data_IF_565908964692
#
_entry.id   IF_565908964692
#
_cell.length_a   1.000
_cell.length_b   1.000
_cell.length_c   1.000
_cell.angle_alpha   90.00
_cell.angle_beta   90.00
_cell.angle_gamma   90.00
#
_symmetry.space_group_name_H-M   'P 1'
#
loop_
_entity.id
_entity.type
_entity.pdbx_description
1 polymer ?
#
# COMPACT_ATOMS: atom_id res chain seq x y z
N UNK A 1 5.72 -24.11 -4.20
CA UNK A 1 4.69 -24.22 -2.93
C UNK A 1 4.76 -23.75 -1.49
N UNK A 2 5.87 -23.20 -1.85
CA UNK A 2 6.03 -22.78 -0.30
C UNK A 2 5.31 -21.20 -0.03
N UNK A 3 4.89 -21.02 0.88
CA UNK A 3 4.17 -19.90 0.91
C UNK A 3 5.16 -18.78 2.04
N UNK A 4 5.38 -17.52 1.15
CA UNK A 4 6.49 -16.30 1.43
C UNK A 4 5.30 -15.47 1.87
N UNK A 5 6.31 -14.72 2.80
CA UNK A 5 5.36 -12.85 3.14
C UNK A 5 6.66 -12.06 2.57
N UNK A 6 5.88 -11.40 1.60
CA UNK A 6 6.58 -10.30 1.35
C UNK A 6 6.55 -8.61 1.62
N UNK A 7 7.73 -8.12 2.53
CA UNK A 7 8.17 -7.41 3.03
C UNK A 7 7.10 -7.20 4.52
N UNK A 8 5.70 -7.49 4.22
CA UNK A 8 4.96 -7.11 5.81
C UNK A 8 4.89 -8.65 5.87
N UNK A 9 4.75 -8.93 7.18
CA UNK A 9 4.38 -10.39 7.98
C UNK A 9 2.89 -10.57 8.32
N UNK A 10 2.18 -11.61 7.33
CA UNK A 10 0.87 -11.44 7.46
C UNK A 10 0.03 -12.00 5.94
N UNK A 11 0.24 -11.79 4.65
CA UNK A 11 -0.08 -11.89 3.41
C UNK A 11 0.79 -12.69 3.08
N UNK A 12 0.51 -13.56 2.22
CA UNK A 12 0.88 -15.03 1.62
C UNK A 12 0.31 -15.14 0.58
N UNK A 13 1.75 -15.36 -0.02
CA UNK A 13 1.94 -15.04 -1.99
C UNK A 13 2.02 -16.90 -1.82
N UNK A 14 2.15 -17.90 -2.95
CA UNK A 14 2.40 -19.00 -3.34
C UNK A 14 3.91 -18.30 -4.31
N UNK A 15 5.16 -18.43 -3.75
CA UNK A 15 6.39 -18.45 -4.61
C UNK A 15 6.66 -18.95 -5.68
N UNK A 16 5.83 -19.73 -6.52
CA UNK A 16 5.86 -20.21 -7.63
C UNK A 16 4.93 -18.91 -8.53
N UNK A 17 3.99 -18.53 -7.83
CA UNK A 17 2.98 -16.97 -8.73
C UNK A 17 3.71 -16.14 -8.90
N UNK A 18 4.61 -15.65 -8.15
CA UNK A 18 5.35 -14.43 -8.11
C UNK A 18 6.40 -14.28 -8.12
N UNK A 19 7.65 -15.71 -7.90
CA UNK A 19 8.83 -15.38 -8.73
C UNK A 19 8.91 -16.46 -9.88
N UNK A 20 9.72 -15.78 -10.40
CA UNK A 20 10.92 -16.96 -11.76
C UNK A 20 11.23 -18.13 -10.95
N UNK A 21 12.10 -18.64 -11.77
CA UNK A 21 12.74 -20.16 -11.17
C UNK A 21 13.76 -19.66 -10.60
N UNK A 22 14.53 -18.85 -11.06
CA UNK A 22 15.58 -17.80 -10.38
C UNK A 22 15.64 -17.10 -9.51
N UNK A 23 14.25 -16.58 -8.99
CA UNK A 23 14.34 -16.20 -7.57
C UNK A 23 13.90 -14.80 -7.25
N UNK A 24 13.97 -14.21 -8.88
CA UNK A 24 13.43 -12.86 -9.56
C UNK A 24 11.99 -12.53 -9.82
N UNK A 25 11.39 -11.36 -9.27
CA UNK A 25 9.80 -11.05 -9.73
C UNK A 25 9.86 -11.32 -10.94
N UNK A 26 8.61 -12.21 -11.28
CA UNK A 26 7.57 -12.10 -12.33
C UNK A 26 7.58 -10.54 -12.90
N UNK A 27 7.51 -10.74 -14.22
CA UNK A 27 6.30 -9.66 -15.06
C UNK A 27 5.06 -9.57 -14.48
N UNK A 28 4.81 -7.93 -13.95
CA UNK A 28 3.38 -8.35 -13.82
C UNK A 28 2.08 -8.99 -14.53
N UNK A 29 1.92 -8.73 -15.85
CA UNK A 29 1.19 -9.79 -17.00
C UNK A 29 1.60 -11.14 -16.58
N UNK A 30 2.14 -11.24 -16.23
CA UNK A 30 2.12 -12.84 -15.70
C UNK A 30 1.78 -13.50 -14.56
N UNK A 31 1.64 -12.26 -13.33
CA UNK A 31 1.21 -12.55 -12.29
C UNK A 31 -0.22 -12.83 -12.52
N UNK A 32 -0.90 -13.91 -11.70
CA UNK A 32 -2.11 -13.56 -11.90
C UNK A 32 -2.94 -12.49 -11.07
N UNK A 33 -4.29 -11.80 -11.32
CA UNK A 33 -5.14 -10.85 -10.87
C UNK A 33 -4.91 -10.80 -9.55
N UNK A 34 -5.50 -11.42 -8.83
CA UNK A 34 -5.57 -11.35 -7.06
C UNK A 34 -3.86 -11.20 -6.80
N UNK A 35 -3.18 -12.00 -6.83
CA UNK A 35 -1.74 -12.17 -6.41
C UNK A 35 -0.95 -10.57 -6.90
N UNK A 36 -1.26 -10.26 -8.32
CA UNK A 36 -0.38 -8.73 -8.52
C UNK A 36 -1.10 -7.94 -8.03
N UNK A 37 -3.06 -7.31 -7.62
CA UNK A 37 -3.29 -6.35 -6.93
C UNK A 37 -2.98 -6.51 -5.66
N UNK A 38 -2.73 -7.33 -4.81
CA UNK A 38 -2.03 -7.70 -3.46
C UNK A 38 -0.72 -7.24 -3.27
N UNK A 39 0.24 -7.26 -4.60
CA UNK A 39 1.86 -7.06 -4.61
C UNK A 39 1.47 -5.75 -4.61
N UNK A 40 0.96 -5.00 -5.29
CA UNK A 40 0.64 -3.84 -5.98
C UNK A 40 0.76 -3.05 -4.49
N UNK A 41 -0.72 -3.27 -4.05
CA UNK A 41 -1.03 -2.67 -2.49
C UNK A 41 0.43 -2.41 -1.94
N UNK A 42 0.93 -3.99 -1.70
CA UNK A 42 1.59 -4.18 -0.50
C UNK A 42 3.05 -3.40 -0.91
N UNK A 43 3.69 -2.80 -1.81
CA UNK A 43 4.62 -1.75 -2.45
C UNK A 43 4.18 -0.70 -1.32
N UNK A 44 3.58 -0.09 -1.31
CA UNK A 44 2.24 0.66 -1.08
C UNK A 44 2.40 1.01 0.43
N UNK A 45 2.96 -0.20 1.01
CA UNK A 45 2.55 -0.34 2.69
C UNK A 45 3.60 -0.58 3.54
N UNK A 46 4.52 -1.05 2.48
CA UNK A 46 5.90 -1.62 3.22
C UNK A 46 6.93 -0.70 3.96
N UNK A 47 6.55 0.46 3.71
CA UNK A 47 7.59 1.77 4.38
C UNK A 47 6.13 2.54 5.11
N UNK A 48 5.67 2.05 5.28
CA UNK A 48 4.44 3.10 6.55
C UNK A 48 4.17 2.74 7.66
N UNK A 49 4.02 3.44 8.73
CA UNK A 49 4.08 3.49 10.11
C UNK A 49 3.04 2.54 10.14
N UNK A 50 3.61 2.24 11.59
CA UNK A 50 2.34 1.24 12.09
C UNK A 50 1.21 2.69 12.71
N UNK A 51 -0.28 1.57 12.28
CA UNK A 51 -1.25 2.73 12.56
C UNK A 51 -1.27 3.19 13.51
N UNK A 52 -1.16 2.42 14.73
CA UNK A 52 -1.74 2.92 16.46
C UNK A 52 -0.30 3.38 17.14
N UNK A 53 0.98 3.38 16.43
CA UNK A 53 2.32 4.60 16.70
C UNK A 53 1.41 5.78 15.90
N UNK A 54 0.88 6.03 14.76
CA UNK A 54 0.48 6.68 14.03
C UNK A 54 -0.72 7.34 14.60
N UNK A 55 -1.75 6.80 14.76
CA UNK A 55 -2.80 7.40 15.92
C UNK A 55 -2.58 8.07 17.61
N UNK A 56 -0.92 7.49 17.92
CA UNK A 56 -0.48 7.78 19.08
C UNK A 56 0.37 9.58 18.85
N UNK A 57 1.11 9.27 17.76
CA UNK A 57 2.14 11.08 18.07
C UNK A 57 1.70 11.64 17.10
N UNK A 58 0.54 11.14 15.27
CA UNK A 58 0.00 11.65 14.62
C UNK A 58 1.18 12.00 13.73
N UNK A 59 1.00 12.73 12.38
CA UNK A 59 1.26 13.53 11.52
C UNK A 59 2.85 14.37 12.03
N UNK A 60 2.35 15.32 13.16
CA UNK A 60 3.92 16.08 13.46
C UNK A 60 4.89 15.25 14.08
N UNK A 61 4.75 13.75 14.62
CA UNK A 61 5.61 13.12 15.21
C UNK A 61 6.26 11.80 14.86
N UNK A 62 6.01 11.69 13.48
CA UNK A 62 6.02 10.28 12.97
C UNK A 62 6.93 9.72 13.07
N UNK A 63 8.48 10.47 13.14
CA UNK A 63 9.60 10.08 13.29
C UNK A 63 9.73 9.23 14.58
N UNK A 64 8.45 8.96 15.86
CA UNK A 64 8.58 8.54 16.47
C UNK A 64 8.34 7.07 16.37
N UNK A 65 7.14 6.87 15.22
CA UNK A 65 6.55 5.55 15.02
C UNK A 65 7.44 4.72 14.15
N UNK A 66 7.56 3.35 14.92
CA UNK A 66 7.96 2.51 14.59
C UNK A 66 7.52 2.09 12.58
N UNK A 67 7.85 1.67 12.06
CA UNK A 67 8.11 1.20 10.91
C UNK A 67 6.61 -0.12 10.97
N UNK A 68 5.56 -0.39 10.14
CA UNK A 68 5.07 -1.55 10.14
C UNK A 68 5.92 -2.91 9.68
N UNK A 69 5.54 -3.97 10.35
CA UNK A 69 6.56 -5.60 9.98
C UNK A 69 5.44 -6.18 9.77
N UNK A 70 4.08 -5.81 10.31
CA UNK A 70 2.88 -7.08 10.31
C UNK A 70 1.60 -6.41 9.53
N UNK A 71 0.83 -7.17 8.94
CA UNK A 71 -0.40 -6.84 8.16
C UNK A 71 -1.48 -7.28 8.04
N UNK A 72 -2.42 -6.99 8.50
CA UNK A 72 -3.86 -8.12 8.79
C UNK A 72 -4.76 -7.29 7.75
N UNK A 73 -5.95 -8.24 7.28
CA UNK A 73 -7.10 -7.80 6.50
C UNK A 73 -6.96 -7.93 4.97
N UNK A 74 -8.10 -7.54 3.82
CA UNK A 74 -7.65 -7.63 2.75
C UNK A 74 -7.71 -6.58 2.09
N UNK A 75 -6.98 -6.39 1.09
CA UNK A 75 -6.76 -4.95 0.38
C UNK A 75 -7.70 -4.08 0.19
N UNK A 76 -7.27 -2.81 0.69
CA UNK A 76 -8.47 -1.66 1.22
C UNK A 76 -8.51 -1.45 2.39
N UNK A 77 -8.45 -2.59 3.24
CA UNK A 77 -9.17 -2.97 4.54
C UNK A 77 -8.04 -3.03 5.67
N UNK A 78 -6.55 -2.91 5.07
CA UNK A 78 -6.00 -3.79 6.13
C UNK A 78 -5.60 -2.61 7.33
N UNK A 79 -4.69 -3.22 8.14
CA UNK A 79 -4.19 -2.80 9.62
C UNK A 79 -2.77 -3.12 9.68
N UNK A 80 -1.77 -1.86 9.43
CA UNK A 80 -0.41 -1.72 9.77
C UNK A 80 0.25 -1.96 10.95
N UNK A 81 1.34 -2.69 11.28
CA UNK A 81 1.26 -2.94 13.19
C UNK A 81 2.78 -3.23 13.00
N UNK A 82 3.66 -2.40 14.05
CA UNK A 82 4.91 -3.31 14.68
C UNK A 82 4.03 -4.04 15.88
N UNK A 83 5.68 -5.13 16.12
CA UNK A 83 5.38 -6.00 16.53
C UNK A 83 5.24 -5.79 18.00
N UNK A 84 5.12 -4.31 18.51
CA UNK A 84 4.95 -3.47 20.04
C UNK A 84 3.23 -3.87 20.04
N UNK A 85 2.60 -3.54 18.61
CA UNK A 85 1.27 -3.04 18.95
C UNK A 85 -0.05 -4.20 18.30
N UNK A 86 0.90 -5.59 17.98
CA UNK A 86 0.16 -6.31 17.30
C UNK A 86 -0.97 -7.70 18.08
N UNK A 87 -0.70 -7.09 19.94
CA UNK A 87 -1.06 -7.56 20.98
C UNK A 87 -2.61 -7.09 21.04
N UNK A 88 -2.64 -5.45 20.60
CA UNK A 88 -3.93 -4.55 20.42
C UNK A 88 -5.29 -5.53 19.40
N UNK A 89 -4.61 -5.47 18.23
CA UNK A 89 -5.17 -6.23 17.49
C UNK A 89 -5.70 -7.68 17.84
N UNK A 90 -4.76 -8.36 17.83
CA UNK A 90 -5.67 -9.86 18.64
C UNK A 90 -6.41 -10.02 19.64
N UNK A 91 -6.09 -8.95 20.81
CA UNK A 91 -7.10 -8.71 21.74
C UNK A 91 -8.66 -8.52 20.73
N UNK A 92 -8.04 -7.51 20.04
CA UNK A 92 -9.43 -6.89 19.56
C UNK A 92 -10.58 -7.99 18.58
N UNK A 93 -9.73 -8.22 18.18
CA UNK A 93 -10.37 -9.29 16.92
C UNK A 93 -10.65 -10.38 17.74
N UNK A 94 -10.17 -11.17 18.86
CA UNK A 94 -10.47 -12.52 19.79
C UNK A 94 -11.50 -11.60 20.37
N UNK A 95 -11.58 -10.79 21.40
CA UNK A 95 -12.30 -11.00 22.71
C UNK A 95 -13.00 -9.81 22.57
N UNK A 96 -12.72 -8.34 21.46
CA UNK A 96 -13.56 -6.99 21.77
C UNK A 96 -14.55 -6.78 20.59
N UNK A 97 -14.81 -8.35 19.79
CA UNK A 97 -15.78 -8.00 18.72
C UNK A 97 -15.11 -7.62 17.22
N UNK A 98 -13.70 -7.37 17.11
CA UNK A 98 -13.35 -7.33 15.91
C UNK A 98 -13.42 -8.73 14.65
N UNK A 99 -13.87 -9.94 15.11
CA UNK A 99 -14.29 -10.92 14.62
C UNK A 99 -15.20 -10.49 13.57
N UNK A 100 -15.97 -9.93 13.71
CA UNK A 100 -17.18 -9.66 13.33
C UNK A 100 -16.98 -8.69 11.51
N UNK A 101 -15.79 -8.11 11.61
CA UNK A 101 -15.25 -7.73 10.91
C UNK A 101 -14.70 -8.21 9.59
N UNK A 102 -14.44 -9.21 10.14
CA UNK A 102 -13.21 -9.74 8.63
C UNK A 102 -13.79 -10.00 7.32
N UNK A 103 -12.91 -9.55 6.63
CA UNK A 103 -13.13 -9.95 5.33
C UNK A 103 -13.64 -8.57 5.16
N UNK A 104 -13.64 -7.80 5.55
CA UNK A 104 -14.51 -6.22 5.62
C UNK A 104 -13.35 -5.36 5.30
N UNK A 105 -13.82 -4.70 3.99
CA UNK A 105 -12.94 -3.25 3.93
C UNK A 105 -12.95 -2.43 5.25
N UNK A 106 -14.11 -2.32 6.01
CA UNK A 106 -14.34 -1.55 7.42
C UNK A 106 -13.24 -2.04 8.44
N UNK A 107 -12.53 -2.69 8.21
CA UNK A 107 -12.01 -3.48 9.17
C UNK A 107 -10.96 -2.80 10.09
N UNK A 108 -9.70 -2.22 8.87
CA UNK A 108 -8.93 -1.08 9.41
C UNK A 108 -9.66 0.07 10.41
N UNK A 109 -10.59 0.41 9.83
CA UNK A 109 -11.62 1.52 10.41
C UNK A 109 -12.27 1.62 11.74
N UNK A 110 -12.33 -0.09 11.74
CA UNK A 110 -13.15 -0.55 13.45
C UNK A 110 -12.29 -0.82 14.06
N UNK A 111 -10.78 -1.22 13.95
CA UNK A 111 -9.89 -1.21 14.89
C UNK A 111 -9.16 0.34 15.26
N UNK A 112 -9.07 1.16 14.24
CA UNK A 112 -8.62 2.72 14.37
C UNK A 112 -9.52 3.52 15.23
N UNK A 113 -10.83 2.92 15.24
CA UNK A 113 -11.87 3.95 16.16
C UNK A 113 -11.94 2.98 17.62
N UNK A 114 -11.68 1.73 17.54
CA UNK A 114 -11.13 1.08 18.61
C UNK A 114 -9.98 1.28 19.59
N UNK A 115 -9.01 1.35 19.09
CA UNK A 115 -7.67 1.91 19.19
C UNK A 115 -7.82 3.96 19.97
N UNK A 116 -8.73 4.28 19.15
CA UNK A 116 -9.18 6.53 19.18
C UNK A 116 -9.72 6.23 20.38
N UNK A 117 -10.78 5.29 20.39
CA UNK A 117 -11.34 4.99 22.02
C UNK A 117 -10.48 5.33 23.20
N UNK A 118 -9.68 5.26 22.70
CA UNK A 118 -8.45 4.25 24.49
C UNK A 118 -8.52 3.49 24.49
N UNK A 119 -8.99 2.01 24.18
CA UNK A 119 -8.96 0.96 24.15
C UNK A 119 -7.97 0.49 24.23
N UNK A 120 -7.19 -0.75 25.00
CA UNK A 120 -5.84 -1.26 25.13
C UNK A 120 -6.26 -2.36 25.21
N UNK A 121 -5.12 -3.53 25.04
CA UNK A 121 -5.46 -4.98 24.90
C UNK A 121 -4.60 -4.99 26.58
N UNK A 122 -5.06 -6.41 27.63
CA UNK A 122 -4.48 -5.92 28.97
C UNK A 122 -3.14 -6.46 28.80
N UNK A 123 -2.24 -5.98 30.07
CA UNK A 123 -0.66 -6.32 30.59
C UNK A 123 -0.99 -7.57 30.26
N UNK A 124 -0.04 -7.53 29.35
CA UNK A 124 0.76 -9.56 28.99
C UNK A 124 -0.44 -10.08 28.02
N UNK A 125 -0.98 -9.97 27.26
CA UNK A 125 -2.10 -10.46 26.25
C UNK A 125 -0.71 -10.83 25.34
N UNK A 126 -0.52 -11.91 24.97
CA UNK A 126 0.43 -12.70 24.19
C UNK A 126 0.24 -11.96 22.42
N UNK A 127 1.01 -11.83 22.02
CA UNK A 127 1.65 -11.65 20.48
C UNK A 127 1.49 -13.19 19.79
N UNK A 128 1.21 -13.33 18.93
CA UNK A 128 1.75 -14.75 18.31
C UNK A 128 2.88 -14.79 18.11
N UNK A 129 3.67 -15.96 18.41
CA UNK A 129 5.32 -16.51 17.56
C UNK A 129 4.74 -16.49 16.54
N UNK A 130 5.54 -15.94 15.67
CA UNK A 130 5.44 -15.83 13.79
C UNK A 130 6.89 -16.97 14.15
N UNK A 131 6.69 -17.63 12.96
CA UNK A 131 8.13 -18.70 12.56
C UNK A 131 8.65 -17.33 12.00
N UNK A 132 9.69 -17.51 12.22
CA UNK A 132 10.83 -16.63 11.55
C UNK A 132 11.33 -17.80 10.39
N UNK A 133 10.43 -17.47 9.60
CA UNK A 133 10.88 -17.51 7.94
C UNK A 133 11.57 -16.04 7.45
N UNK A 134 13.24 -16.50 7.22
CA UNK A 134 13.76 -15.03 7.75
C UNK A 134 13.03 -14.32 6.23
N UNK A 135 12.12 -12.99 6.95
CA UNK A 135 11.78 -12.26 5.51
C UNK A 135 12.65 -11.42 5.15
N UNK A 136 14.39 -10.95 5.96
CA UNK A 136 14.77 -10.51 5.45
C UNK A 136 16.27 -11.58 4.18
N UNK A 137 15.68 -12.68 4.00
CA UNK A 137 16.18 -13.50 2.92
C UNK A 137 15.83 -13.62 2.05
N UNK A 138 14.50 -12.99 1.80
CA UNK A 138 14.00 -12.60 0.49
C UNK A 138 14.90 -11.76 -0.54
N UNK A 139 14.51 -11.96 -2.08
CA UNK A 139 15.23 -10.75 -2.92
C UNK A 139 14.74 -9.14 -2.75
N UNK A 140 15.24 -8.28 -2.20
CA UNK A 140 14.82 -7.06 -2.29
C UNK A 140 13.72 -6.51 -3.04
N UNK A 141 12.84 -6.43 -2.73
CA UNK A 141 11.52 -5.25 -3.75
C UNK A 141 12.15 -4.41 -4.26
N UNK A 142 11.46 -4.48 -5.33
CA UNK A 142 12.02 -3.01 -6.37
C UNK A 142 10.91 -2.05 -4.97
N UNK A 143 11.44 -0.41 -5.05
CA UNK A 143 10.97 0.40 -4.50
C UNK A 143 9.65 0.82 -5.19
N UNK A 144 8.89 1.44 -4.46
CA UNK A 144 7.54 2.28 -5.66
C UNK A 144 8.18 2.68 -6.53
N UNK A 145 9.63 3.73 -6.73
CA UNK A 145 10.10 4.42 -7.72
C UNK A 145 9.60 3.40 -9.13
N UNK A 146 10.62 1.86 -8.65
CA UNK A 146 10.87 1.00 -9.44
C UNK A 146 9.73 0.23 -9.84
N UNK A 147 8.68 -0.30 -9.23
CA UNK A 147 7.11 -0.89 -9.57
C UNK A 147 6.70 0.33 -11.08
N UNK A 148 6.74 1.45 -10.73
CA UNK A 148 5.96 2.12 -11.59
C UNK A 148 7.27 2.60 -12.45
N UNK A 149 8.40 2.42 -12.93
CA UNK A 149 8.90 2.75 -14.05
C UNK A 149 8.83 0.99 -14.79
N UNK A 150 8.68 0.00 -13.99
CA UNK A 150 8.25 -1.22 -14.84
C UNK A 150 7.08 -1.54 -15.28
N UNK A 151 6.03 -0.85 -14.82
CA UNK A 151 4.53 -0.35 -15.22
C UNK A 151 4.61 0.12 -15.90
N UNK A 152 5.29 1.52 -16.50
CA UNK A 152 5.48 2.40 -17.17
C UNK A 152 6.37 1.46 -18.63
N UNK A 153 7.01 0.42 -18.10
CA UNK A 153 8.14 0.36 -19.64
C UNK A 153 7.28 -0.53 -20.63
N UNK A 154 6.10 -0.81 -20.49
CA UNK A 154 5.23 -1.15 -21.95
C UNK A 154 3.92 -0.78 -22.19
N UNK A 155 3.77 0.37 -21.09
CA UNK A 155 2.32 1.35 -21.35
C UNK A 155 2.46 2.43 -22.19
N UNK A 156 1.85 1.98 -23.61
CA UNK A 156 1.21 2.97 -24.62
C UNK A 156 0.46 3.83 -23.52
N UNK A 157 0.55 4.49 -23.01
CA UNK A 157 -0.74 5.13 -22.22
C UNK A 157 -1.74 5.78 -23.62
N UNK A 158 -3.02 5.05 -23.31
CA UNK A 158 -4.25 5.64 -23.98
C UNK A 158 -4.91 6.97 -23.48
N UNK A 159 -4.56 7.95 -23.94
CA UNK A 159 -5.45 9.13 -23.80
C UNK A 159 -6.36 9.58 -23.78
N UNK A 160 -7.05 9.09 -22.45
CA UNK A 160 -8.35 9.52 -22.42
C UNK A 160 -9.00 10.79 -21.73
N UNK A 161 -9.75 10.84 -22.96
CA UNK A 161 -10.49 11.97 -23.08
C UNK A 161 -11.98 12.62 -21.88
N UNK A 162 -11.28 12.79 -21.30
CA UNK A 162 -12.27 12.78 -19.69
C UNK A 162 -13.44 13.75 -20.42
N UNK A 163 -13.75 14.37 -21.42
CA UNK A 163 -14.93 15.09 -22.18
C UNK A 163 -15.86 14.39 -22.82
N UNK A 164 -15.23 13.41 -23.60
CA UNK A 164 -15.42 12.46 -24.76
C UNK A 164 -16.30 11.64 -23.59
N UNK A 165 -15.44 10.85 -22.40
CA UNK A 165 -16.42 10.15 -21.71
C UNK A 165 -17.38 11.10 -20.41
N UNK A 166 -17.37 12.08 -20.63
CA UNK A 166 -18.41 13.06 -20.18
C UNK A 166 -19.51 12.93 -20.96
N UNK A 167 -19.26 12.91 -22.39
CA UNK A 167 -20.51 13.06 -23.64
C UNK A 167 -20.44 14.31 -23.71
N UNK A 168 -19.23 15.27 -23.39
CA UNK A 168 -19.36 17.05 -24.03
C UNK A 168 -18.59 16.77 -25.26
N UNK A 169 -19.07 16.45 -26.35
CA UNK A 169 -18.73 17.18 -27.91
C UNK A 169 -18.63 18.16 -28.06
N UNK A 170 -17.33 18.55 -27.78
CA UNK A 170 -17.22 20.14 -27.87
C UNK A 170 -16.33 20.36 -29.56
N UNK A 171 -17.27 20.58 -30.72
CA UNK A 171 -16.67 20.95 -31.94
C UNK A 171 -16.20 21.54 -32.11
N UNK A 172 -15.37 22.81 -31.11
CA UNK A 172 -14.88 23.77 -31.62
C UNK A 172 -13.33 23.92 -31.11
N UNK A 173 -13.23 22.59 -30.40
CA UNK A 173 -11.63 21.94 -29.39
C UNK A 173 -10.70 22.30 -30.71
N UNK A 174 -9.89 23.16 -30.74
CA UNK A 174 -8.52 23.06 -31.41
C UNK A 174 -7.65 22.74 -30.10
N UNK A 175 -6.56 21.38 -30.88
CA UNK A 175 -5.51 20.87 -30.46
C UNK A 175 -4.41 21.87 -29.87
N UNK A 176 -4.27 22.43 -28.76
CA UNK A 176 -3.08 23.14 -28.48
C UNK A 176 -2.15 22.52 -28.76
N UNK A 177 -0.95 23.60 -29.44
CA UNK A 177 0.03 22.91 -29.99
C UNK A 177 1.23 23.74 -28.83
N UNK A 178 2.45 23.07 -28.76
CA UNK A 178 3.74 23.93 -28.04
C UNK A 178 3.84 25.24 -28.34
N UNK A 179 3.48 25.06 -30.10
CA UNK A 179 3.51 26.82 -30.19
C UNK A 179 2.32 27.94 -29.88
N UNK A 180 1.09 27.19 -29.30
CA UNK A 180 -0.18 28.08 -28.96
C UNK A 180 0.09 28.44 -27.42
N UNK A 181 1.14 27.29 -26.50
CA UNK A 181 1.29 27.46 -25.13
C UNK A 181 2.31 28.33 -25.31
N UNK A 182 3.69 28.48 -26.17
CA UNK A 182 4.40 29.51 -26.40
C UNK A 182 4.09 30.77 -26.48
N UNK A 183 3.08 30.96 -27.55
CA UNK A 183 2.71 32.18 -27.79
C UNK A 183 1.33 32.76 -26.68
N UNK A 184 0.82 31.88 -25.77
CA UNK A 184 0.66 32.21 -24.79
C UNK A 184 1.10 33.74 -24.15
N UNK A 185 0.65 33.96 -23.31
CA UNK A 185 1.08 35.14 -22.42
C UNK A 185 1.08 34.82 -20.96
N UNK A 186 0.94 33.43 -20.74
CA UNK A 186 1.00 32.18 -20.10
C UNK A 186 2.93 32.58 -19.30
N UNK A 187 2.53 33.08 -17.72
CA UNK A 187 3.85 33.03 -17.02
C UNK A 187 4.13 31.63 -16.62
N UNK A 188 4.81 30.91 -17.54
CA UNK A 188 5.24 28.68 -16.84
C UNK A 188 6.75 29.73 -16.52
N UNK A 189 7.30 30.47 -16.34
CA UNK A 189 8.21 30.50 -15.74
C UNK A 189 8.86 30.39 -13.79
N UNK A 190 7.34 29.95 -13.48
CA UNK A 190 7.19 29.61 -12.31
C UNK A 190 8.46 28.77 -11.90
N UNK A 191 9.44 29.49 -11.02
CA UNK A 191 10.48 28.80 -10.32
C UNK A 191 9.97 27.45 -9.15
N UNK A 192 9.17 26.31 -9.70
CA UNK A 192 8.63 25.22 -8.63
C UNK A 192 9.86 25.26 -7.83
N UNK A 193 10.11 25.11 -6.52
CA UNK A 193 10.98 24.89 -5.60
C UNK A 193 11.84 23.74 -6.01
N UNK A 194 12.72 23.55 -6.73
CA UNK A 194 13.29 22.33 -6.68
C UNK A 194 14.17 21.53 -5.33
N UNK A 195 13.91 20.86 -4.96
CA UNK A 195 14.04 20.30 -3.75
C UNK A 195 13.78 20.81 -2.35
N UNK A 196 13.01 20.09 -1.53
CA UNK A 196 13.63 19.91 0.46
C UNK A 196 13.19 18.41 0.57
#
# INVERSE_FOLDING_TARGET
>A
MAKVSIGLRGWRFEEDEIFTDDEELKPLDEIPEDPRERLLRLVGLVEEPCDVCYLDYGEDEIHRCNEAEIVYGEPDGEVLLCPEHERELLYWFREAGGSDHKGSVEFADRFHEWVAAGNEAPEGYGSVEHVEEDPDGLPDLPDQQEVQDRLEEGFDGDRIDILELAGEEDPEREELTEADLTESDLDLSTDYPSDR
#
